data_IF_748369662874
#
_entry.id   IF_748369662874
#
_cell.length_a   1.000
_cell.length_b   1.000
_cell.length_c   1.000
_cell.angle_alpha   90.00
_cell.angle_beta   90.00
_cell.angle_gamma   90.00
#
_symmetry.space_group_name_H-M   'P 1'
#
loop_
_entity.id
_entity.type
_entity.pdbx_description
1 polymer ?
#
# COMPACT_ATOMS: atom_id res chain seq x y z
N UNK A 1 -20.21 24.55 -7.77
CA UNK A 1 -20.04 23.53 -8.73
C UNK A 1 -18.86 24.48 -9.87
N UNK A 2 -18.61 24.96 -10.14
CA UNK A 2 -17.50 25.79 -10.83
C UNK A 2 -16.28 24.42 -10.89
N UNK A 3 -15.93 24.46 -9.89
CA UNK A 3 -14.26 23.25 -9.14
C UNK A 3 -14.76 21.83 -9.51
N UNK A 4 -15.86 21.46 -9.70
CA UNK A 4 -16.11 20.11 -10.22
C UNK A 4 -16.35 20.10 -11.91
N UNK A 5 -16.93 21.63 -12.26
CA UNK A 5 -17.38 21.44 -14.51
C UNK A 5 -16.55 20.10 -15.03
N UNK A 6 -15.52 20.06 -14.91
CA UNK A 6 -15.10 18.68 -15.57
C UNK A 6 -15.59 17.41 -15.74
N UNK A 7 -15.95 17.37 -14.03
CA UNK A 7 -15.96 15.97 -13.31
C UNK A 7 -17.60 15.54 -13.11
N UNK A 8 -18.44 16.13 -13.99
CA UNK A 8 -20.12 16.18 -13.91
C UNK A 8 -20.57 15.98 -14.96
N UNK A 9 -21.64 15.16 -15.29
CA UNK A 9 -22.41 14.86 -16.26
C UNK A 9 -23.83 16.42 -17.16
N UNK A 10 -23.73 16.67 -17.56
CA UNK A 10 -24.79 17.70 -18.22
C UNK A 10 -25.60 18.26 -17.23
N UNK A 11 -25.96 17.05 -16.48
CA UNK A 11 -27.83 17.66 -15.82
C UNK A 11 -27.42 16.88 -14.27
N UNK A 12 -26.20 16.48 -14.37
CA UNK A 12 -26.29 16.59 -12.61
C UNK A 12 -26.14 17.00 -11.71
N UNK A 13 -27.37 17.48 -10.56
CA UNK A 13 -27.13 18.40 -9.29
C UNK A 13 -27.11 17.93 -8.50
N UNK A 14 -26.45 18.06 -7.39
CA UNK A 14 -25.81 17.68 -6.11
C UNK A 14 -26.95 17.48 -4.86
N UNK A 15 -27.96 17.99 -5.13
CA UNK A 15 -28.85 18.76 -4.11
C UNK A 15 -30.35 17.47 -4.78
N UNK A 16 -30.13 17.32 -6.00
CA UNK A 16 -30.92 16.21 -6.40
C UNK A 16 -30.52 14.89 -6.24
N UNK A 17 -29.55 14.69 -6.61
CA UNK A 17 -29.34 13.51 -7.47
C UNK A 17 -28.35 12.65 -5.88
N UNK A 18 -27.55 13.79 -5.41
CA UNK A 18 -26.88 12.90 -3.89
C UNK A 18 -27.89 12.90 -2.55
N UNK A 19 -28.66 12.39 -2.91
CA UNK A 19 -29.62 12.56 -2.13
C UNK A 19 -29.63 10.92 -1.23
N UNK A 20 -28.69 10.06 -1.78
CA UNK A 20 -28.46 8.68 -1.30
C UNK A 20 -27.51 8.72 -1.83
N UNK A 21 -26.01 8.07 -1.30
CA UNK A 21 -24.81 7.66 -1.35
C UNK A 21 -24.47 5.98 -1.10
N UNK A 22 -24.51 5.29 -2.15
CA UNK A 22 -23.90 3.88 -1.86
C UNK A 22 -21.97 4.53 -1.84
N UNK A 23 -21.41 3.94 -1.34
CA UNK A 23 -19.62 3.76 -1.43
C UNK A 23 -19.34 2.20 -1.49
N UNK A 24 -18.80 1.66 -2.45
CA UNK A 24 -17.57 0.78 -2.98
C UNK A 24 -16.55 1.20 -3.13
N UNK A 25 -15.53 0.49 -3.23
CA UNK A 25 -14.18 0.81 -3.08
C UNK A 25 -13.50 -0.17 -3.66
N UNK A 26 -12.08 0.03 -4.27
CA UNK A 26 -11.39 -1.31 -4.92
C UNK A 26 -10.60 -2.22 -4.16
N UNK A 27 -10.97 -3.50 -4.70
CA UNK A 27 -10.69 -4.71 -4.17
C UNK A 27 -9.06 -4.57 -3.08
N UNK A 28 -8.17 -3.50 -4.09
CA UNK A 28 -6.63 -3.20 -3.60
C UNK A 28 -6.31 -2.09 -2.75
N UNK A 29 -7.82 -1.06 -2.21
CA UNK A 29 -7.57 0.23 -1.59
C UNK A 29 -7.17 0.23 -0.53
N UNK A 30 -6.46 0.35 0.59
CA UNK A 30 -5.76 0.79 1.61
C UNK A 30 -7.22 0.86 2.65
N UNK A 31 -7.25 -0.08 3.19
CA UNK A 31 -8.89 -0.36 4.58
C UNK A 31 -8.71 1.12 5.11
N UNK A 32 -7.88 2.03 5.91
CA UNK A 32 -7.54 3.16 6.50
C UNK A 32 -8.29 4.64 5.62
N UNK A 33 -7.67 4.40 4.24
CA UNK A 33 -8.36 5.36 3.49
C UNK A 33 -9.56 5.46 2.85
N UNK A 34 -9.99 3.92 2.46
CA UNK A 34 -11.63 3.66 2.47
C UNK A 34 -12.45 4.28 3.91
N UNK A 35 -11.81 4.00 5.01
CA UNK A 35 -12.41 3.94 6.48
C UNK A 35 -12.85 5.97 6.33
N UNK A 36 -12.01 6.26 6.14
CA UNK A 36 -11.84 7.75 6.36
C UNK A 36 -12.29 8.42 5.00
N UNK A 37 -12.79 7.98 3.69
CA UNK A 37 -13.82 8.78 3.01
C UNK A 37 -15.19 8.48 3.12
N UNK A 38 -15.14 7.11 3.63
CA UNK A 38 -16.34 6.46 4.33
C UNK A 38 -17.17 7.70 5.56
N UNK A 39 -16.13 7.85 6.44
CA UNK A 39 -16.68 9.10 7.46
C UNK A 39 -16.83 9.73 6.91
N UNK A 40 -16.02 10.44 6.04
CA UNK A 40 -15.67 12.54 5.47
C UNK A 40 -17.20 12.56 4.55
N UNK A 41 -17.99 11.24 4.28
CA UNK A 41 -19.34 11.02 3.72
C UNK A 41 -20.39 11.11 4.47
N UNK A 42 -20.24 10.37 5.26
CA UNK A 42 -20.98 10.20 6.58
C UNK A 42 -21.14 11.53 7.04
N UNK A 43 -20.02 12.59 7.73
CA UNK A 43 -19.93 13.99 8.10
C UNK A 43 -21.02 14.69 7.74
N UNK A 44 -20.82 14.53 6.23
CA UNK A 44 -21.56 15.82 4.97
C UNK A 44 -22.79 15.11 4.81
N UNK A 45 -23.55 13.87 4.87
CA UNK A 45 -24.83 13.50 5.21
C UNK A 45 -25.05 13.43 6.46
N UNK A 46 -24.85 13.83 7.36
CA UNK A 46 -25.15 13.75 8.77
C UNK A 46 -25.59 15.60 8.87
N UNK A 47 -24.71 16.46 8.13
CA UNK A 47 -24.78 18.07 8.26
C UNK A 47 -26.48 18.03 7.42
N UNK A 48 -26.09 17.68 6.74
CA UNK A 48 -27.51 17.63 5.67
C UNK A 48 -28.66 17.25 6.07
N UNK A 49 -29.02 15.78 6.35
CA UNK A 49 -30.21 14.92 6.78
C UNK A 49 -30.21 14.70 7.88
N UNK A 50 -29.36 15.29 9.19
CA UNK A 50 -29.51 14.68 10.52
C UNK A 50 -28.58 13.55 10.67
N UNK A 51 -28.25 13.48 11.75
CA UNK A 51 -27.53 11.97 11.87
C UNK A 51 -28.38 11.10 12.18
N UNK A 52 -29.72 11.34 12.88
CA UNK A 52 -30.88 10.55 13.48
C UNK A 52 -31.28 9.52 11.29
N UNK A 53 -31.18 10.22 10.20
CA UNK A 53 -31.48 9.52 9.15
C UNK A 53 -30.49 9.17 8.17
N UNK A 54 -29.10 9.06 8.88
CA UNK A 54 -27.97 8.61 8.06
C UNK A 54 -28.20 7.09 7.23
N UNK A 55 -28.91 6.54 8.09
CA UNK A 55 -28.92 5.13 7.54
C UNK A 55 -29.89 4.56 6.65
N UNK A 56 -30.53 5.75 5.86
CA UNK A 56 -31.72 6.14 5.16
C UNK A 56 -30.92 6.77 3.70
N UNK A 57 -30.12 7.21 3.87
CA UNK A 57 -28.73 8.40 2.96
C UNK A 57 -27.57 7.66 3.21
N UNK A 58 -27.26 7.13 3.50
CA UNK A 58 -25.94 6.30 3.36
C UNK A 58 -25.80 4.77 3.48
N UNK A 59 -24.84 4.13 2.51
CA UNK A 59 -24.51 2.91 3.06
C UNK A 59 -22.97 2.69 2.46
N UNK A 60 -22.54 1.87 3.10
CA UNK A 60 -20.78 1.63 3.30
C UNK A 60 -20.69 0.19 2.58
N UNK A 61 -20.07 -0.19 1.42
CA UNK A 61 -20.12 -2.00 1.01
C UNK A 61 -17.96 -2.11 1.43
N UNK A 62 -18.15 -2.60 2.17
CA UNK A 62 -17.32 -3.54 2.45
C UNK A 62 -16.40 -4.43 1.38
N UNK A 63 -15.74 -3.62 0.21
CA UNK A 63 -15.58 -4.53 -1.38
C UNK A 63 -13.68 -4.70 -1.50
N UNK A 64 -13.02 -4.27 -0.52
CA UNK A 64 -11.68 -4.29 -0.26
C UNK A 64 -11.74 -6.18 0.16
N UNK A 65 -10.71 -6.43 -0.68
CA UNK A 65 -10.98 -7.90 -0.51
C UNK A 65 -10.10 -8.84 0.69
N UNK A 66 -10.09 -9.90 1.45
CA UNK A 66 -9.73 -10.27 2.67
C UNK A 66 -8.51 -10.54 2.52
N UNK A 67 -7.56 -10.92 1.16
CA UNK A 67 -6.85 -11.08 0.87
C UNK A 67 -5.72 -10.03 1.12
N UNK A 68 -6.12 -8.84 0.56
CA UNK A 68 -5.77 -7.84 0.62
C UNK A 68 -5.35 -7.46 2.37
N UNK A 69 -6.30 -7.54 2.63
CA UNK A 69 -6.02 -6.79 4.63
C UNK A 69 -5.40 -7.85 5.33
N UNK A 70 -5.35 -9.25 4.97
CA UNK A 70 -4.73 -9.97 6.18
C UNK A 70 -3.15 -9.88 5.45
N UNK A 71 -2.99 -9.57 4.20
CA UNK A 71 -1.42 -9.12 4.07
C UNK A 71 -0.77 -8.02 5.02
N UNK A 72 -1.97 -6.86 4.84
CA UNK A 72 -1.85 -5.57 5.37
C UNK A 72 -1.53 -5.53 6.86
N UNK A 73 -2.49 -6.37 7.26
CA UNK A 73 -2.17 -7.18 9.00
C UNK A 73 -1.23 -7.53 9.25
N UNK A 74 -1.05 -8.67 8.79
CA UNK A 74 0.71 -9.43 8.76
C UNK A 74 2.00 -8.58 8.54
N UNK A 75 1.76 -7.66 7.67
CA UNK A 75 3.08 -6.96 7.22
C UNK A 75 2.88 -5.69 8.76
N UNK A 76 1.74 -5.17 9.23
CA UNK A 76 1.70 -4.57 10.48
C UNK A 76 2.42 -5.13 11.67
N UNK A 77 1.78 -6.35 12.05
CA UNK A 77 2.11 -7.28 13.14
C UNK A 77 3.68 -7.46 12.75
N UNK A 78 4.47 -8.08 11.73
CA UNK A 78 5.54 -8.44 11.79
C UNK A 78 6.80 -7.26 12.26
N UNK A 79 6.16 -6.33 12.08
CA UNK A 79 6.92 -4.60 12.21
C UNK A 79 6.74 -3.91 13.36
N UNK A 80 5.38 -4.60 14.00
CA UNK A 80 5.63 -4.16 15.43
C UNK A 80 6.01 -5.23 16.46
N UNK A 81 5.61 -6.40 16.50
CA UNK A 81 6.22 -7.03 17.13
C UNK A 81 7.62 -7.99 17.09
N UNK A 82 8.64 -7.50 15.91
CA UNK A 82 9.67 -7.67 15.74
C UNK A 82 10.50 -6.57 15.51
N UNK A 83 11.73 -7.07 15.94
CA UNK A 83 12.50 -5.89 15.84
C UNK A 83 13.53 -6.36 14.29
N UNK A 84 13.55 -5.67 13.42
CA UNK A 84 13.50 -5.44 12.10
C UNK A 84 14.49 -4.82 11.51
N UNK A 85 15.11 -4.62 10.51
CA UNK A 85 16.11 -3.28 10.46
C UNK A 85 15.64 -2.67 9.04
N UNK A 86 15.15 -3.59 8.21
CA UNK A 86 14.74 -3.23 6.96
C UNK A 86 13.79 -4.04 6.44
N UNK A 87 13.09 -3.11 5.57
CA UNK A 87 11.57 -4.04 4.81
C UNK A 87 12.03 -4.23 3.10
N UNK A 88 11.97 -5.45 2.78
CA UNK A 88 11.98 -5.52 1.06
C UNK A 88 10.18 -6.14 0.82
N UNK A 89 10.02 -5.11 -0.06
CA UNK A 89 8.61 -5.72 -0.70
C UNK A 89 8.46 -5.82 -2.12
N UNK A 90 8.20 -7.14 -2.57
CA UNK A 90 8.42 -7.42 -3.86
C UNK A 90 7.42 -7.23 -4.37
N UNK A 91 7.20 -7.05 -5.66
CA UNK A 91 6.15 -6.98 -7.10
C UNK A 91 6.23 -5.74 -7.84
N UNK A 92 5.16 -6.00 -9.04
CA UNK A 92 5.84 -4.98 -10.14
C UNK A 92 5.28 -3.77 -9.49
N UNK A 93 5.73 -2.79 -10.02
CA UNK A 93 5.87 -1.48 -9.41
C UNK A 93 4.22 -0.72 -9.92
N UNK A 94 3.61 -1.25 -11.17
CA UNK A 94 2.43 -0.88 -11.27
C UNK A 94 0.89 -1.64 -10.33
N UNK A 95 1.65 -2.28 -9.56
CA UNK A 95 0.64 -2.93 -8.51
C UNK A 95 0.12 -2.40 -7.07
N UNK A 96 -0.83 -1.75 -7.12
CA UNK A 96 -1.33 -1.06 -6.41
C UNK A 96 -1.39 -1.66 -4.63
N UNK A 97 -1.86 -3.17 -4.28
CA UNK A 97 -1.36 -4.23 -3.61
C UNK A 97 0.35 -4.05 -3.06
N UNK A 98 1.19 -3.94 -4.23
CA UNK A 98 2.52 -4.10 -3.63
C UNK A 98 3.31 -2.88 -3.24
N UNK A 99 2.47 -1.47 -3.85
CA UNK A 99 2.63 -0.18 -3.45
C UNK A 99 2.16 0.18 -1.77
N UNK A 100 1.14 -0.21 -1.90
CA UNK A 100 0.26 -0.51 -0.38
C UNK A 100 0.85 -1.07 0.71
N UNK A 101 1.31 -2.46 0.33
CA UNK A 101 2.55 -2.73 1.25
C UNK A 101 3.61 -2.09 1.84
N UNK A 102 4.21 -1.41 0.43
CA UNK A 102 5.21 -0.71 1.00
C UNK A 102 5.02 0.62 1.57
N UNK A 103 4.15 1.31 1.40
CA UNK A 103 3.64 2.67 1.84
C UNK A 103 3.65 2.48 3.24
N UNK A 104 2.51 1.12 3.59
CA UNK A 104 2.39 1.07 5.31
C UNK A 104 3.84 0.69 5.94
N UNK A 105 4.81 -0.30 5.40
CA UNK A 105 5.45 -0.75 5.89
C UNK A 105 6.50 0.37 6.14
N UNK A 106 6.90 1.15 5.42
CA UNK A 106 7.24 2.54 5.30
C UNK A 106 7.65 3.50 6.66
N UNK A 107 6.48 3.52 7.41
CA UNK A 107 6.15 3.85 8.35
C UNK A 107 6.56 3.56 9.91
N UNK A 108 7.20 2.43 9.70
CA UNK A 108 7.81 1.59 10.62
C UNK A 108 9.14 1.14 10.25
N UNK A 109 9.87 1.13 9.02
CA UNK A 109 11.40 0.43 8.97
C UNK A 109 11.84 0.86 7.57
N UNK A 110 13.21 1.65 7.30
CA UNK A 110 13.59 1.84 5.75
C UNK A 110 12.83 0.79 5.15
N UNK A 111 11.84 0.70 4.24
CA UNK A 111 11.49 -0.33 3.15
C UNK A 111 11.75 0.07 1.74
N UNK A 112 12.02 -0.83 0.89
CA UNK A 112 12.66 -0.90 -0.81
C UNK A 112 11.15 -1.78 -1.35
N UNK A 113 10.89 -1.23 -2.45
CA UNK A 113 9.76 -1.52 -3.14
C UNK A 113 10.85 -1.92 -4.46
N UNK A 114 10.55 -3.17 -4.39
CA UNK A 114 11.33 -3.66 -6.05
C UNK A 114 10.50 -5.05 -6.94
N UNK A 115 10.81 -5.09 -7.83
CA UNK A 115 10.19 -5.87 -8.96
C UNK A 115 10.73 -7.52 -9.01
N UNK A 116 11.72 -7.49 -8.98
CA UNK A 116 12.86 -8.88 -8.67
C UNK A 116 14.09 -8.67 -8.11
N UNK A 117 15.14 -9.83 -8.34
CA UNK A 117 16.18 -9.82 -8.02
C UNK A 117 17.07 -9.08 -8.32
N UNK A 118 16.82 -8.43 -9.68
CA UNK A 118 17.64 -7.60 -10.39
C UNK A 118 17.89 -6.40 -10.31
N UNK A 119 17.19 -5.78 -8.96
CA UNK A 119 16.50 -4.76 -8.42
C UNK A 119 17.75 -4.63 -7.53
N UNK A 120 18.40 -5.45 -6.94
CA UNK A 120 19.24 -5.35 -5.74
C UNK A 120 20.81 -5.66 -7.02
N UNK A 121 21.27 -4.51 -6.90
CA UNK A 121 22.83 -3.97 -7.78
C UNK A 121 23.59 -4.67 -7.05
N UNK A 122 23.67 -4.69 -5.35
CA UNK A 122 25.08 -4.80 -4.74
C UNK A 122 24.95 -4.55 -3.51
N UNK A 123 25.83 -4.61 -2.90
CA UNK A 123 25.98 -4.33 -1.22
C UNK A 123 25.64 -3.03 -1.11
N UNK A 124 25.83 -2.36 -2.08
CA UNK A 124 25.85 -0.65 -1.83
C UNK A 124 24.57 -0.13 -2.30
N UNK A 125 24.08 -0.76 -3.35
CA UNK A 125 23.17 0.08 -4.17
C UNK A 125 21.52 -0.97 -4.52
N UNK A 126 20.49 -0.74 -4.75
CA UNK A 126 19.23 -0.96 -4.90
C UNK A 126 18.34 0.06 -5.68
N UNK A 127 17.79 -1.19 -6.57
CA UNK A 127 16.99 -0.04 -7.35
C UNK A 127 15.91 0.08 -7.67
N UNK A 128 14.50 0.93 -6.59
CA UNK A 128 13.35 0.57 -5.61
C UNK A 128 12.78 1.76 -6.05
N UNK A 129 11.21 1.40 -5.86
CA UNK A 129 10.27 2.45 -6.48
C UNK A 129 10.59 3.46 -4.73
N UNK A 130 10.40 4.39 -5.10
CA UNK A 130 9.83 5.51 -3.78
C UNK A 130 8.64 5.04 -3.20
N UNK A 131 7.82 5.18 -2.14
CA UNK A 131 7.01 5.16 -1.47
C UNK A 131 5.95 6.29 -1.29
N UNK A 132 6.79 7.75 -1.90
CA UNK A 132 6.30 8.69 -1.58
C UNK A 132 5.80 9.46 -2.90
N UNK A 133 6.84 9.40 -3.95
CA UNK A 133 6.23 9.77 -5.30
C UNK A 133 6.22 9.00 -6.23
N UNK A 134 6.18 7.42 -6.05
CA UNK A 134 5.88 6.24 -6.75
C UNK A 134 7.16 6.40 -7.93
N UNK A 135 8.76 6.89 -8.13
CA UNK A 135 9.41 6.75 -9.14
C UNK A 135 10.17 6.01 -8.91
N UNK A 136 10.85 5.61 -9.70
CA UNK A 136 12.44 4.23 -9.93
C UNK A 136 13.36 5.11 -9.27
N UNK A 137 13.87 4.78 -8.43
CA UNK A 137 15.50 5.58 -8.16
C UNK A 137 16.33 4.38 -7.29
N UNK A 138 17.73 4.72 -7.52
CA UNK A 138 18.43 4.24 -7.11
C UNK A 138 18.75 4.61 -5.75
N UNK A 139 18.86 4.05 -4.47
CA UNK A 139 19.43 4.31 -3.42
C UNK A 139 20.17 3.41 -2.44
N UNK A 140 21.55 4.48 -2.21
CA UNK A 140 22.86 3.65 -2.18
C UNK A 140 22.99 3.69 -0.76
N UNK A 141 23.39 3.10 0.01
CA UNK A 141 23.91 2.47 1.40
C UNK A 141 22.53 1.70 2.21
N UNK A 142 21.82 1.28 1.17
CA UNK A 142 20.41 -0.11 1.69
C UNK A 142 20.50 -0.81 2.26
N UNK A 143 21.94 -1.26 2.55
CA UNK A 143 22.11 -2.55 3.36
C UNK A 143 22.68 -1.73 4.58
N UNK A 144 22.55 -2.07 5.47
CA UNK A 144 23.20 -1.85 7.00
C UNK A 144 24.75 -2.77 6.87
N UNK A 145 25.61 -2.20 7.81
CA UNK A 145 26.60 -3.04 7.95
C UNK A 145 26.64 -4.24 9.43
N UNK A 146 26.99 -5.09 9.18
CA UNK A 146 26.92 -5.70 10.13
C UNK A 146 25.51 -7.02 10.05
N UNK A 147 25.37 -8.05 11.35
CA UNK A 147 24.17 -8.90 11.16
C UNK A 147 22.63 -8.05 10.66
N UNK A 148 22.31 -8.21 9.99
CA UNK A 148 20.74 -7.59 9.56
C UNK A 148 19.66 -8.70 9.31
N UNK A 149 18.76 -7.78 9.76
CA UNK A 149 17.46 -8.65 9.84
C UNK A 149 16.35 -8.46 8.98
N UNK A 150 16.45 -8.48 7.79
CA UNK A 150 15.69 -8.48 6.59
C UNK A 150 13.97 -8.93 6.64
N UNK A 151 13.00 -8.17 6.96
CA UNK A 151 11.51 -8.26 6.54
C UNK A 151 10.97 -8.80 5.29
N UNK A 152 10.90 -9.30 4.81
CA UNK A 152 10.48 -9.60 3.28
C UNK A 152 8.70 -10.00 3.08
N UNK A 153 7.82 -9.40 2.10
CA UNK A 153 6.99 -9.91 2.07
C UNK A 153 6.60 -9.63 0.38
N UNK A 154 5.21 -10.22 -0.02
CA UNK A 154 5.08 -9.56 -1.73
C UNK A 154 3.63 -9.44 -1.95
N UNK A 155 3.79 -9.11 -2.75
CA UNK A 155 2.16 -8.43 -3.61
C UNK A 155 1.24 -9.64 -4.01
N UNK A 156 0.20 -9.71 -3.89
CA UNK A 156 -0.25 -11.33 -3.96
C UNK A 156 -0.24 -11.53 -5.59
N UNK A 157 0.23 -10.74 -6.17
CA UNK A 157 0.35 -11.38 -7.89
C UNK A 157 1.96 -11.51 -8.09
N UNK A 158 2.97 -11.72 -7.33
CA UNK A 158 4.43 -12.02 -7.42
C UNK A 158 4.28 -13.51 -6.98
N UNK A 159 4.93 -14.23 -7.98
CA UNK A 159 4.96 -15.68 -7.94
C UNK A 159 6.29 -15.94 -7.30
N UNK A 160 5.91 -17.03 -5.99
CA UNK A 160 6.80 -17.48 -5.26
C UNK A 160 8.64 -17.78 -6.00
N UNK A 161 8.77 -17.81 -7.12
CA UNK A 161 9.76 -17.77 -7.62
C UNK A 161 10.74 -16.66 -7.52
N UNK A 162 10.08 -15.67 -7.97
CA UNK A 162 10.67 -14.37 -7.93
C UNK A 162 11.12 -14.38 -6.81
N UNK A 163 10.26 -14.41 -5.60
CA UNK A 163 10.59 -14.20 -3.83
C UNK A 163 11.96 -14.96 -3.64
N UNK A 164 11.78 -16.65 -4.39
CA UNK A 164 13.31 -17.36 -3.87
C UNK A 164 14.35 -16.34 -4.32
N UNK A 165 14.27 -16.51 -5.57
CA UNK A 165 15.43 -15.43 -6.76
C UNK A 165 16.15 -14.46 -5.82
N UNK A 166 14.86 -13.54 -4.98
CA UNK A 166 15.16 -12.29 -4.05
C UNK A 166 16.23 -12.73 -2.96
N UNK A 167 15.42 -13.48 -2.40
CA UNK A 167 16.15 -14.49 -1.19
C UNK A 167 17.40 -15.00 -1.55
N UNK A 168 18.00 -15.93 -3.01
CA UNK A 168 19.04 -16.44 -3.03
C UNK A 168 20.12 -15.31 -2.99
N UNK A 169 19.99 -13.97 -4.15
CA UNK A 169 20.85 -13.22 -4.33
C UNK A 169 20.79 -12.30 -2.95
N UNK A 170 19.91 -11.93 -1.75
CA UNK A 170 21.00 -11.39 -0.76
C UNK A 170 21.57 -12.32 0.11
N UNK A 171 21.61 -13.58 0.32
CA UNK A 171 22.51 -14.58 0.76
C UNK A 171 23.53 -14.63 0.32
N UNK A 172 23.64 -14.12 -1.09
CA UNK A 172 24.71 -14.49 -1.85
C UNK A 172 26.37 -13.50 -1.39
N UNK A 173 25.73 -12.23 -0.66
CA UNK A 173 26.17 -11.09 0.12
C UNK A 173 26.56 -11.77 1.36
N UNK A 174 25.96 -12.75 1.99
CA UNK A 174 26.37 -13.42 3.13
C UNK A 174 27.96 -14.13 3.04
N UNK A 175 27.16 -15.05 1.71
CA UNK A 175 28.92 -16.10 1.54
C UNK A 175 29.71 -15.27 1.05
N UNK A 176 29.92 -14.69 0.60
CA UNK A 176 30.85 -13.16 0.08
C UNK A 176 31.76 -12.67 1.52
N UNK A 177 31.14 -13.15 2.58
CA UNK A 177 31.80 -12.21 3.94
C UNK A 177 32.85 -13.33 4.83
N UNK A 178 32.64 -14.84 4.08
CA UNK A 178 33.29 -15.75 4.70
C UNK A 178 34.25 -16.37 4.15
N UNK A 179 34.44 -15.75 2.95
CA UNK A 179 35.89 -15.76 2.32
C UNK A 179 36.56 -15.36 2.51
#
# INVERSE_FOLDING_TARGET
MEKFRQALSSDFDPDRDLQKIGLANQTTMLRGESMEIAEMIKTALAARFGAKNLTKHFRNFDTVCSATQDRQDAVVELLTQKKVDLMLVVGGFNSSNTGHLAEISSKYVPTFHIENAGCILNDKAIRCRDAADGREKIKRDWLPIGPVKIALTAGASTPSSIIGEVVTQLLAFHRKQIE
#
